data_IF_902759231602
#
_entry.id   IF_902759231602
#
_cell.length_a   1.000
_cell.length_b   1.000
_cell.length_c   1.000
_cell.angle_alpha   90.00
_cell.angle_beta   90.00
_cell.angle_gamma   90.00
#
_symmetry.space_group_name_H-M   'P 1'
#
loop_
_entity.id
_entity.type
_entity.pdbx_description
1 polymer ?
#
# COMPACT_ATOMS: atom_id res chain seq x y z
N UNK A 1 13.25 -8.14 25.52
CA UNK A 1 12.41 -8.56 24.32
C UNK A 1 12.15 -7.20 23.66
N UNK A 2 12.03 -7.57 22.38
CA UNK A 2 11.73 -6.34 21.35
C UNK A 2 10.46 -6.58 20.84
N UNK A 3 9.19 -5.53 20.65
CA UNK A 3 7.94 -5.56 20.31
C UNK A 3 8.23 -4.54 18.98
N UNK A 4 7.32 -5.25 17.78
CA UNK A 4 7.07 -3.68 16.56
C UNK A 4 5.24 -3.72 16.24
N UNK A 5 4.68 -3.16 16.24
CA UNK A 5 3.70 -2.59 16.72
C UNK A 5 3.31 -2.06 15.24
N UNK A 6 2.82 -2.62 14.05
CA UNK A 6 2.80 -2.12 12.90
C UNK A 6 1.38 -1.43 12.34
N UNK A 7 0.95 -0.67 11.71
CA UNK A 7 -0.36 -0.27 11.00
C UNK A 7 0.11 -0.16 9.48
N UNK A 8 -0.99 -0.96 8.94
CA UNK A 8 -1.28 -0.84 7.39
C UNK A 8 -1.97 0.28 6.90
N UNK A 9 -1.62 0.23 5.44
CA UNK A 9 -2.37 1.40 4.58
C UNK A 9 -1.68 3.23 4.99
N UNK A 10 -0.90 2.86 5.72
CA UNK A 10 -0.20 4.14 5.39
C UNK A 10 -0.05 4.52 3.97
N UNK A 11 -0.57 5.61 3.56
CA UNK A 11 -1.13 6.63 2.45
C UNK A 11 -2.59 6.16 1.46
N UNK A 12 -3.31 5.72 2.29
CA UNK A 12 -4.67 5.48 1.72
C UNK A 12 -5.53 6.36 1.54
N UNK A 13 -5.59 7.38 2.74
CA UNK A 13 -6.18 8.67 2.65
C UNK A 13 -5.51 9.45 4.00
N UNK A 14 -6.02 11.10 3.36
CA UNK A 14 -5.41 11.95 4.68
C UNK A 14 -5.73 11.12 6.18
N UNK A 15 -7.29 10.89 6.30
CA UNK A 15 -7.22 10.67 7.26
C UNK A 15 -6.69 9.40 8.37
N UNK A 16 -6.54 8.38 7.39
CA UNK A 16 -5.57 6.92 7.88
C UNK A 16 -4.60 6.67 8.25
N UNK A 17 -3.62 8.35 7.35
CA UNK A 17 -2.44 8.70 7.37
C UNK A 17 -2.39 9.79 9.01
N UNK A 18 -2.78 10.63 9.35
CA UNK A 18 -3.11 11.13 10.49
C UNK A 18 -3.51 10.23 11.50
N UNK A 19 -4.40 9.27 11.45
CA UNK A 19 -4.55 8.48 12.47
C UNK A 19 -3.33 7.32 13.09
N UNK A 20 -2.45 7.27 11.87
CA UNK A 20 -0.82 6.26 12.03
C UNK A 20 -0.13 7.01 12.85
N UNK A 21 0.25 8.29 12.40
CA UNK A 21 0.98 9.40 12.74
C UNK A 21 0.53 9.25 14.35
N UNK A 22 -0.67 9.94 15.08
CA UNK A 22 -1.07 9.84 16.00
C UNK A 22 -0.65 8.60 17.11
N UNK A 23 -1.21 7.61 16.26
CA UNK A 23 -0.64 6.33 17.03
C UNK A 23 0.72 6.28 17.08
N UNK A 24 1.94 6.62 16.18
CA UNK A 24 3.17 6.57 16.61
C UNK A 24 3.56 7.57 17.57
N UNK A 25 3.05 8.95 17.30
CA UNK A 25 3.80 9.81 18.29
C UNK A 25 2.97 9.94 20.21
N UNK A 26 1.95 9.68 19.78
CA UNK A 26 1.11 9.60 21.32
C UNK A 26 0.74 7.70 22.01
N UNK A 27 1.04 7.05 20.93
CA UNK A 27 0.59 5.69 20.83
C UNK A 27 1.61 4.55 21.61
N UNK A 28 1.52 3.50 21.05
CA UNK A 28 2.76 2.50 20.98
C UNK A 28 3.17 1.91 20.08
N UNK A 29 2.56 2.64 18.46
CA UNK A 29 2.87 2.18 17.20
C UNK A 29 4.69 2.56 16.74
N UNK A 30 5.18 1.53 16.06
CA UNK A 30 6.42 1.62 15.73
C UNK A 30 6.74 1.47 14.49
N UNK A 31 5.84 1.06 13.17
CA UNK A 31 6.25 1.09 12.10
C UNK A 31 4.95 1.06 11.45
N UNK A 32 5.11 1.14 10.01
CA UNK A 32 3.87 1.29 9.30
C UNK A 32 3.97 0.48 7.98
N UNK A 33 3.14 0.20 6.72
CA UNK A 33 3.22 -0.39 6.01
C UNK A 33 2.49 0.59 4.57
N UNK A 34 3.73 1.10 3.59
CA UNK A 34 2.72 2.31 2.90
C UNK A 34 2.05 1.85 1.57
N UNK A 35 1.13 2.10 1.24
CA UNK A 35 0.34 2.08 -0.14
C UNK A 35 0.84 3.69 -1.56
N UNK A 36 1.56 3.05 -2.18
CA UNK A 36 1.81 3.38 -3.23
C UNK A 36 1.21 3.92 -4.43
N UNK A 37 -0.23 3.37 -4.16
CA UNK A 37 -0.72 3.92 -5.49
C UNK A 37 -2.35 4.39 -5.20
N UNK A 38 -2.16 5.02 -3.94
CA UNK A 38 -3.58 5.19 -3.07
C UNK A 38 -3.38 6.96 -3.04
N UNK A 39 -4.30 7.54 -2.89
CA UNK A 39 -4.54 9.14 -2.94
C UNK A 39 -3.84 9.38 -1.99
N UNK A 40 -4.02 8.79 -0.94
CA UNK A 40 -3.57 9.83 0.45
C UNK A 40 -1.66 9.70 0.37
N UNK A 41 -0.90 9.16 -0.99
CA UNK A 41 0.34 8.86 -0.82
C UNK A 41 1.12 10.21 -0.89
N UNK A 42 1.17 11.25 -1.45
CA UNK A 42 2.01 12.38 -1.36
C UNK A 42 1.79 12.99 0.17
N UNK A 43 0.32 12.56 0.99
CA UNK A 43 0.41 13.15 2.02
C UNK A 43 1.15 12.31 3.07
N UNK A 44 1.64 11.16 2.81
CA UNK A 44 2.01 10.22 3.21
C UNK A 44 3.97 10.40 3.29
N UNK A 45 4.02 10.89 2.65
CA UNK A 45 5.35 11.14 2.78
C UNK A 45 6.03 12.70 3.26
N UNK A 46 4.76 13.05 2.97
CA UNK A 46 5.24 14.23 3.49
C UNK A 46 5.52 14.08 5.24
N UNK A 47 4.33 13.27 6.02
CA UNK A 47 4.51 13.30 7.27
C UNK A 47 5.55 12.54 7.49
N UNK A 48 6.13 11.06 7.09
CA UNK A 48 6.86 10.38 7.19
C UNK A 48 8.19 11.14 7.10
N UNK A 49 8.47 12.37 6.25
CA UNK A 49 9.56 13.15 6.24
C UNK A 49 9.84 14.31 7.69
N UNK A 50 8.55 14.37 8.42
CA UNK A 50 8.35 14.68 9.74
C UNK A 50 8.74 13.90 10.85
N UNK A 51 8.47 12.65 10.47
CA UNK A 51 8.52 11.75 11.66
C UNK A 51 9.53 10.71 11.55
N UNK A 52 10.88 10.89 11.39
CA UNK A 52 12.21 10.10 10.82
C UNK A 52 12.42 8.75 11.07
N UNK A 53 11.90 8.98 12.49
CA UNK A 53 11.69 7.29 13.67
C UNK A 53 10.87 6.17 13.26
N UNK A 54 9.68 6.69 12.42
CA UNK A 54 8.67 6.14 12.21
C UNK A 54 9.36 4.81 11.22
N UNK A 55 9.28 3.79 11.57
CA UNK A 55 9.61 2.43 10.60
C UNK A 55 8.65 2.74 9.44
N UNK A 56 8.95 2.63 7.81
CA UNK A 56 8.53 2.26 7.05
C UNK A 56 8.14 1.31 5.95
N UNK A 57 7.71 0.45 5.63
CA UNK A 57 7.69 -0.58 4.52
C UNK A 57 7.19 0.03 3.79
N UNK A 58 6.86 -0.68 2.22
CA UNK A 58 6.25 -0.74 1.09
C UNK A 58 5.01 -2.13 1.35
N UNK A 59 3.72 -1.30 1.36
CA UNK A 59 2.36 -2.34 1.12
C UNK A 59 2.54 -2.64 0.04
N UNK A 60 2.39 -3.75 -0.44
CA UNK A 60 2.14 -4.45 -1.37
C UNK A 60 0.56 -5.26 -1.87
N UNK A 61 -0.05 -4.45 -2.79
CA UNK A 61 -1.57 -4.16 -2.49
C UNK A 61 -1.56 -4.76 -4.30
N UNK A 62 -2.45 -5.68 -4.26
CA UNK A 62 -3.06 -6.38 -5.51
C UNK A 62 -5.17 -6.25 -5.28
N UNK A 63 -5.18 -6.00 -4.97
CA UNK A 63 -6.87 -5.68 -4.67
C UNK A 63 -7.36 -4.23 -3.85
N UNK A 64 -6.57 -3.41 -4.10
CA UNK A 64 -6.86 -1.96 -3.86
C UNK A 64 -6.80 -0.71 -4.63
N UNK A 65 -7.62 -0.06 -5.12
CA UNK A 65 -6.72 0.78 -5.68
C UNK A 65 -6.91 1.03 -7.71
N UNK A 66 -5.93 1.50 -7.85
CA UNK A 66 -5.68 1.74 -9.29
C UNK A 66 -4.15 1.19 -9.57
N UNK A 67 -3.28 0.51 -10.32
CA UNK A 67 -2.28 -0.19 -10.83
C UNK A 67 -1.24 0.89 -10.87
N UNK A 68 0.19 0.69 -10.64
CA UNK A 68 0.83 2.09 -10.92
C UNK A 68 1.50 1.93 -12.65
N UNK A 69 1.50 0.29 -13.01
CA UNK A 69 1.74 0.14 -14.54
C UNK A 69 0.83 0.73 -15.01
N UNK A 70 0.82 -0.02 -16.38
CA UNK A 70 0.61 0.33 -17.88
C UNK A 70 -0.11 -1.45 -18.42
N UNK A 71 -1.12 -1.49 -19.06
CA UNK A 71 -1.36 -2.29 -19.74
C UNK A 71 -1.43 -3.82 -19.24
N UNK A 72 -2.04 -3.58 -18.06
CA UNK A 72 -2.47 -5.07 -17.39
C UNK A 72 -3.82 -5.53 -17.82
N UNK A 73 -3.95 -7.06 -17.86
CA UNK A 73 -5.16 -7.75 -18.21
C UNK A 73 -5.45 -8.41 -17.02
N UNK A 74 -4.45 -9.12 -16.64
CA UNK A 74 -5.09 -10.56 -15.77
C UNK A 74 -5.22 -9.38 -14.09
N UNK A 75 -4.65 -8.47 -13.63
CA UNK A 75 -4.94 -8.26 -12.29
C UNK A 75 -5.81 -6.77 -12.57
N UNK A 76 -5.99 -6.42 -13.34
CA UNK A 76 -7.10 -5.03 -13.31
C UNK A 76 -8.89 -5.54 -14.19
N UNK A 77 -9.77 -5.38 -13.86
CA UNK A 77 -11.09 -5.28 -14.11
C UNK A 77 -11.13 -4.36 -15.87
N UNK A 78 -12.58 -4.32 -15.69
CA UNK A 78 -12.85 -3.56 -17.41
C UNK A 78 -12.87 -2.16 -16.88
N UNK A 79 -12.67 -1.33 -16.11
CA UNK A 79 -12.45 -0.12 -15.39
C UNK A 79 -11.10 0.21 -14.90
N UNK A 80 -9.88 -0.84 -15.00
CA UNK A 80 -9.06 -0.60 -14.74
C UNK A 80 -8.19 -0.47 -13.49
N UNK A 81 -8.97 -0.69 -12.60
CA UNK A 81 -8.93 -1.53 -11.23
C UNK A 81 -8.28 -2.19 -10.59
N UNK A 82 -7.33 -2.62 -9.81
CA UNK A 82 -7.27 -3.89 -9.23
C UNK A 82 -8.16 -4.29 -9.24
N UNK A 83 -8.27 -5.72 -9.20
CA UNK A 83 -9.51 -6.89 -8.94
C UNK A 83 -9.58 -6.78 -7.08
N UNK A 84 -10.82 -7.04 -6.69
CA UNK A 84 -10.96 -7.46 -5.49
C UNK A 84 -10.57 -9.06 -4.85
N UNK A 85 -10.44 -9.16 -3.65
CA UNK A 85 -10.13 -10.42 -3.29
C UNK A 85 -10.58 -11.82 -3.96
N UNK A 86 -12.34 -11.22 -3.97
CA UNK A 86 -13.05 -12.58 -4.25
C UNK A 86 -12.67 -13.08 -5.89
N UNK A 87 -12.18 -12.15 -6.65
CA UNK A 87 -11.81 -13.02 -7.74
C UNK A 87 -10.67 -13.86 -8.07
N UNK A 88 -9.60 -13.33 -6.75
CA UNK A 88 -8.18 -14.41 -6.87
C UNK A 88 -8.43 -15.48 -6.00
N UNK A 89 -9.49 -15.66 -5.24
CA UNK A 89 -9.66 -17.06 -4.37
C UNK A 89 -10.63 -17.83 -5.13
N UNK A 90 -10.93 -17.60 -6.44
CA UNK A 90 -11.52 -18.39 -7.54
C UNK A 90 -10.42 -18.93 -9.05
N UNK A 91 -9.92 -20.19 -9.19
CA UNK A 91 -9.23 -20.61 -10.11
C UNK A 91 -8.85 -19.74 -11.34
N UNK A 92 -8.28 -18.68 -11.30
CA UNK A 92 -8.23 -17.53 -12.22
C UNK A 92 -6.45 -17.67 -12.64
N UNK A 93 -5.74 -16.93 -13.55
CA UNK A 93 -5.03 -16.85 -14.43
C UNK A 93 -4.13 -15.51 -14.18
N UNK A 94 -2.98 -15.47 -13.43
CA UNK A 94 -2.02 -14.25 -13.44
C UNK A 94 -1.04 -14.05 -14.50
N UNK A 95 -1.12 -13.46 -15.30
CA UNK A 95 0.47 -13.29 -16.11
C UNK A 95 1.37 -13.07 -14.87
N UNK A 96 2.53 -13.54 -14.68
CA UNK A 96 3.55 -13.29 -13.86
C UNK A 96 4.70 -12.23 -14.06
N UNK A 97 4.59 -11.42 -15.58
CA UNK A 97 5.32 -10.40 -15.84
C UNK A 97 4.66 -8.91 -15.65
N UNK A 98 3.16 -8.99 -15.30
CA UNK A 98 2.69 -8.23 -14.83
C UNK A 98 2.64 -7.89 -13.52
N UNK A 99 2.75 -9.05 -12.87
CA UNK A 99 3.05 -9.10 -11.35
C UNK A 99 4.13 -9.15 -10.73
N UNK A 100 5.20 -9.22 -11.55
CA UNK A 100 6.60 -8.40 -11.55
C UNK A 100 6.77 -7.18 -11.79
N UNK A 101 6.22 -6.52 -12.61
CA UNK A 101 6.38 -4.69 -13.44
C UNK A 101 5.57 -4.48 -12.25
N UNK A 102 4.18 -4.76 -11.63
CA UNK A 102 3.53 -3.85 -10.90
C UNK A 102 4.75 -3.94 -9.45
N UNK A 103 4.83 -5.14 -8.75
CA UNK A 103 5.61 -5.38 -7.53
C UNK A 103 6.87 -4.13 -7.64
N UNK A 104 7.70 -4.26 -8.93
CA UNK A 104 8.80 -3.70 -9.25
C UNK A 104 8.69 -2.20 -9.06
N UNK A 105 7.48 -1.47 -9.88
CA UNK A 105 6.99 -0.09 -9.27
C UNK A 105 6.89 0.22 -7.88
N UNK A 106 6.53 -0.33 -6.86
CA UNK A 106 6.43 -0.15 -5.67
C UNK A 106 7.36 0.53 -5.08
N UNK A 107 8.92 -0.42 -5.62
CA UNK A 107 9.94 0.04 -5.26
C UNK A 107 10.60 1.10 -5.50
N UNK A 108 10.42 1.82 -6.33
CA UNK A 108 10.89 2.86 -6.95
C UNK A 108 10.19 4.21 -6.71
#
# INVERSE_FOLDING_TARGET
MKLIINADDFGYSNGVNYGIIDAFKNGILTSTTCLTNMPGFNHAIQLAKENPNLGIGIHLTLTCGKPLTHNLYTLVDSDGNFRDLSHYEQKFYIDTNELYNEIGRAHV
#
